data_IF_222280182391
#
_entry.id   IF_222280182391
#
_cell.length_a   1.000
_cell.length_b   1.000
_cell.length_c   1.000
_cell.angle_alpha   90.00
_cell.angle_beta   90.00
_cell.angle_gamma   90.00
#
_symmetry.space_group_name_H-M   'P 1'
#
loop_
_entity.id
_entity.type
_entity.pdbx_description
1 polymer ?
#
# COMPACT_ATOMS: atom_id res chain seq x y z
N UNK A 1 -7.58 -30.43 -16.44
CA UNK A 1 -7.12 -31.19 -14.49
C UNK A 1 -5.70 -30.76 -13.95
N UNK A 2 -4.40 -30.67 -15.19
CA UNK A 2 -3.28 -30.19 -14.64
C UNK A 2 -3.06 -29.05 -14.14
N UNK A 3 -3.90 -28.09 -14.41
CA UNK A 3 -3.58 -26.60 -13.77
C UNK A 3 -4.80 -26.35 -12.31
N UNK A 4 -5.63 -27.58 -12.06
CA UNK A 4 -6.14 -27.59 -11.29
C UNK A 4 -5.50 -28.40 -9.72
N UNK A 5 -4.92 -29.32 -10.42
CA UNK A 5 -3.67 -29.87 -9.55
C UNK A 5 -1.98 -29.22 -9.49
N UNK A 6 -1.84 -28.36 -9.98
CA UNK A 6 -1.19 -27.59 -9.79
C UNK A 6 -1.15 -26.10 -8.63
N UNK A 7 -2.53 -26.03 -8.83
CA UNK A 7 -2.97 -24.86 -7.67
C UNK A 7 -3.12 -25.33 -6.20
N UNK A 8 -3.62 -26.61 -6.10
CA UNK A 8 -3.88 -27.97 -5.06
C UNK A 8 -2.62 -27.65 -4.28
N UNK A 9 -1.69 -28.31 -5.10
CA UNK A 9 -0.37 -28.41 -4.40
C UNK A 9 0.05 -26.85 -4.02
N UNK A 10 0.18 -25.63 -4.74
CA UNK A 10 0.81 -24.23 -4.89
C UNK A 10 -0.24 -23.46 -3.33
N UNK A 11 -1.17 -24.31 -3.20
CA UNK A 11 -2.06 -23.74 -2.10
C UNK A 11 -1.55 -24.52 -0.51
N UNK A 12 -1.41 -26.12 -1.10
CA UNK A 12 -0.72 -26.67 0.19
C UNK A 12 0.39 -26.36 0.83
N UNK A 13 1.35 -25.84 -0.12
CA UNK A 13 2.96 -26.02 -0.16
C UNK A 13 3.31 -23.91 0.38
N UNK A 14 2.21 -23.32 0.25
CA UNK A 14 2.56 -21.96 0.23
C UNK A 14 1.53 -20.95 0.49
N UNK A 15 0.43 -21.36 1.18
CA UNK A 15 -0.61 -20.38 1.53
C UNK A 15 -0.47 -20.87 2.93
N UNK A 16 -0.62 -19.37 3.75
CA UNK A 16 -0.03 -19.42 4.73
C UNK A 16 -1.30 -20.15 5.84
N UNK A 17 -0.96 -20.99 6.68
CA UNK A 17 -1.94 -21.58 7.57
C UNK A 17 -1.99 -20.57 9.20
N UNK A 18 -3.23 -19.98 8.71
CA UNK A 18 -4.21 -18.99 9.66
C UNK A 18 -3.78 -19.16 11.20
N UNK A 19 -3.02 -18.57 12.45
CA UNK A 19 -3.35 -18.79 13.08
C UNK A 19 -4.43 -18.77 13.75
N UNK A 20 -5.12 -19.35 14.55
CA UNK A 20 -6.74 -19.33 15.24
C UNK A 20 -6.66 -18.50 15.95
N UNK A 21 -5.84 -17.52 16.77
CA UNK A 21 -5.72 -16.52 17.76
C UNK A 21 -5.74 -15.04 16.74
N UNK A 22 -5.24 -15.22 15.62
CA UNK A 22 -5.57 -13.93 14.72
C UNK A 22 -6.80 -14.21 14.26
N UNK A 23 -7.77 -14.50 14.51
CA UNK A 23 -9.03 -14.48 14.08
C UNK A 23 -9.92 -14.62 15.56
N UNK A 24 -9.18 -14.25 16.94
CA UNK A 24 -9.73 -13.94 18.10
C UNK A 24 -10.66 -12.28 17.68
N UNK A 25 -11.70 -12.36 18.68
CA UNK A 25 -12.38 -10.86 18.43
C UNK A 25 -11.59 -9.66 19.41
N UNK A 26 -10.71 -10.63 20.42
CA UNK A 26 -9.57 -9.80 21.46
C UNK A 26 -8.59 -9.43 20.79
N UNK A 27 -8.21 -9.41 19.76
CA UNK A 27 -6.77 -9.23 19.54
C UNK A 27 -6.73 -7.63 19.07
N UNK A 28 -5.32 -7.23 19.65
CA UNK A 28 -4.60 -5.57 19.25
C UNK A 28 -5.27 -5.91 17.88
N UNK A 29 -4.58 -4.14 17.53
CA UNK A 29 -5.08 -3.66 16.03
C UNK A 29 -3.93 -4.10 15.30
N UNK A 30 -2.38 -4.08 15.89
CA UNK A 30 -0.85 -5.03 15.08
C UNK A 30 -1.25 -6.29 14.59
N UNK A 31 -1.65 -6.93 15.80
CA UNK A 31 -2.48 -8.13 15.46
C UNK A 31 -3.23 -9.01 14.68
N UNK A 32 -4.43 -8.17 14.09
CA UNK A 32 -5.30 -8.07 13.32
C UNK A 32 -4.92 -7.73 12.13
N UNK A 33 -3.91 -7.08 11.75
CA UNK A 33 -3.05 -6.04 10.56
C UNK A 33 -1.93 -7.36 10.20
N UNK A 34 -1.60 -8.22 11.00
CA UNK A 34 -1.03 -9.15 10.93
C UNK A 34 -2.28 -10.57 10.01
N UNK A 35 -2.76 -10.60 10.88
CA UNK A 35 -4.20 -11.81 10.55
C UNK A 35 -4.73 -11.09 8.93
N UNK A 36 -5.03 -10.06 8.54
CA UNK A 36 -5.34 -9.30 7.27
C UNK A 36 -4.60 -9.68 6.58
N UNK A 37 -3.14 -9.64 6.42
CA UNK A 37 -2.07 -9.81 6.08
C UNK A 37 -1.54 -11.01 5.47
N UNK A 38 -2.22 -12.05 6.29
CA UNK A 38 -2.06 -13.71 5.98
C UNK A 38 -3.26 -13.94 4.92
N UNK A 39 -4.36 -13.43 5.04
CA UNK A 39 -5.73 -13.81 4.59
C UNK A 39 -5.36 -12.72 3.16
N UNK A 40 -4.51 -12.31 3.37
CA UNK A 40 -4.41 -11.33 1.63
C UNK A 40 -3.55 -12.17 1.06
N UNK A 41 -2.06 -12.51 1.80
CA UNK A 41 -1.36 -13.71 1.04
C UNK A 41 -2.18 -14.85 0.36
N UNK A 42 -3.04 -15.46 1.63
CA UNK A 42 -3.87 -16.79 0.89
C UNK A 42 -4.58 -16.55 -0.22
N UNK A 43 -5.12 -15.44 -0.24
CA UNK A 43 -6.26 -15.00 -1.76
C UNK A 43 -5.09 -14.81 -2.91
N UNK A 44 -4.00 -14.04 -2.72
CA UNK A 44 -3.25 -14.22 -3.97
C UNK A 44 -2.60 -15.48 -4.27
N UNK A 45 -1.85 -16.11 -3.32
CA UNK A 45 -1.20 -16.83 -3.98
C UNK A 45 -2.46 -18.97 -4.09
N UNK A 46 -3.21 -18.41 -3.90
CA UNK A 46 -4.34 -19.69 -4.01
C UNK A 46 -4.88 -19.00 -5.53
N UNK A 47 -4.77 -18.06 -5.94
CA UNK A 47 -5.41 -17.26 -7.30
C UNK A 47 -6.83 -17.30 -7.41
N UNK A 48 -7.28 -16.35 -5.66
CA UNK A 48 -8.98 -16.41 -5.75
C UNK A 48 -8.68 -14.95 -6.10
N UNK A 49 -7.85 -13.94 -5.91
CA UNK A 49 -7.63 -12.70 -6.79
C UNK A 49 -6.18 -12.47 -7.14
N UNK A 50 -6.21 -11.53 -8.13
CA UNK A 50 -4.96 -10.67 -8.77
C UNK A 50 -4.85 -9.70 -7.89
N UNK A 51 -6.18 -8.69 -7.60
CA UNK A 51 -5.85 -7.21 -6.92
C UNK A 51 -6.31 -7.69 -5.58
N UNK A 52 -5.87 -6.47 -4.88
CA UNK A 52 -5.99 -6.72 -3.26
C UNK A 52 -5.88 -5.00 -2.87
N UNK A 53 -6.83 -4.37 -2.31
CA UNK A 53 -7.02 -2.85 -1.44
C UNK A 53 -6.73 -3.78 0.06
N UNK A 54 -5.79 -3.24 0.76
CA UNK A 54 -6.06 -2.84 1.66
C UNK A 54 -5.48 -2.10 2.97
N UNK A 55 -6.40 -1.73 3.62
CA UNK A 55 -6.31 -0.70 4.48
C UNK A 55 -5.50 -1.23 6.03
N UNK A 56 -4.82 -0.65 6.46
CA UNK A 56 -3.88 -0.78 7.54
C UNK A 56 -4.17 0.05 8.80
N UNK A 57 -4.79 1.32 8.37
CA UNK A 57 -5.06 2.31 9.59
C UNK A 57 -6.93 2.27 9.27
N UNK A 58 -7.41 2.67 10.18
CA UNK A 58 -8.79 3.49 10.31
C UNK A 58 -9.12 4.60 11.50
N UNK A 59 -8.98 5.94 11.08
CA UNK A 59 -8.69 6.97 12.06
C UNK A 59 -10.06 7.11 12.69
N UNK A 60 -11.21 6.55 12.78
CA UNK A 60 -12.32 5.98 13.62
C UNK A 60 -12.01 5.47 14.83
N UNK A 61 -11.22 3.77 15.02
CA UNK A 61 -10.90 3.55 15.89
C UNK A 61 -10.15 3.49 16.76
N UNK A 62 -10.02 3.43 18.13
CA UNK A 62 -8.62 2.89 18.50
C UNK A 62 -7.39 2.17 18.13
N UNK A 63 -6.43 2.41 17.98
CA UNK A 63 -5.13 1.52 17.83
C UNK A 63 -4.45 0.88 18.68
N UNK A 64 -4.17 -0.33 18.92
CA UNK A 64 -3.49 -0.56 20.51
C UNK A 64 -2.74 -2.07 20.07
N UNK A 65 -1.84 -2.26 20.76
CA UNK A 65 -0.86 -2.86 20.63
C UNK A 65 0.74 -2.12 20.21
N UNK A 66 0.55 -0.94 20.15
CA UNK A 66 1.75 -0.21 19.77
C UNK A 66 3.26 -0.54 20.58
N UNK A 67 4.25 -1.36 20.02
CA UNK A 67 5.22 -1.51 21.13
C UNK A 67 5.46 -0.27 22.02
N UNK A 68 5.82 -0.20 23.39
CA UNK A 68 5.82 0.22 24.47
C UNK A 68 4.94 1.50 24.51
N UNK A 69 4.01 1.05 24.21
CA UNK A 69 2.30 1.72 24.79
C UNK A 69 1.68 0.87 24.43
N UNK A 70 1.59 -0.34 24.62
CA UNK A 70 0.78 -1.69 24.79
C UNK A 70 -0.89 -1.70 24.95
N UNK A 71 -0.67 -1.25 26.12
CA UNK A 71 -1.91 -1.08 26.72
C UNK A 71 -3.09 0.29 26.26
N UNK A 72 -2.47 1.00 25.64
CA UNK A 72 -3.02 2.36 25.35
C UNK A 72 -4.16 2.41 23.97
N UNK A 73 -5.00 2.87 24.35
CA UNK A 73 -5.99 2.76 23.20
C UNK A 73 -5.97 4.34 22.06
N UNK A 74 -5.39 4.05 21.01
CA UNK A 74 -4.29 4.96 20.33
C UNK A 74 -5.50 5.42 19.49
N UNK A 75 -5.87 6.86 19.39
CA UNK A 75 -6.84 7.47 18.44
C UNK A 75 -5.80 8.42 17.59
N UNK A 76 -5.72 7.89 16.48
CA UNK A 76 -4.86 8.22 14.79
C UNK A 76 -5.44 9.44 14.53
N UNK A 77 -6.39 9.79 14.75
CA UNK A 77 -6.92 11.35 14.25
C UNK A 77 -6.01 12.31 15.15
N UNK A 78 -6.46 11.77 16.55
CA UNK A 78 -5.85 12.78 17.73
C UNK A 78 -4.09 12.80 17.48
N UNK A 79 -3.34 11.84 17.50
CA UNK A 79 -2.04 11.63 16.68
C UNK A 79 -1.11 12.91 15.63
N UNK A 80 -2.61 12.63 14.35
CA UNK A 80 -2.51 13.91 13.42
C UNK A 80 -2.65 14.70 13.83
N UNK A 81 -3.43 15.30 15.00
CA UNK A 81 -3.23 16.70 15.48
C UNK A 81 -2.03 16.75 17.00
N UNK A 82 -1.07 15.78 16.58
CA UNK A 82 -0.11 16.22 17.61
C UNK A 82 -0.18 15.56 19.41
N UNK A 83 -1.15 14.81 19.51
CA UNK A 83 -1.67 14.71 20.77
C UNK A 83 -0.52 12.85 21.19
N UNK A 84 -0.06 12.90 22.52
CA UNK A 84 0.34 12.34 22.84
C UNK A 84 -0.08 11.23 23.61
N UNK A 85 0.53 9.97 23.69
CA UNK A 85 -0.04 8.92 24.32
C UNK A 85 0.65 8.29 25.04
N UNK A 86 0.40 7.51 25.76
CA UNK A 86 1.57 6.85 27.10
C UNK A 86 2.61 7.21 27.41
N UNK A 87 2.92 8.84 27.13
CA UNK A 87 4.23 9.32 27.45
C UNK A 87 5.25 9.57 26.08
N UNK A 88 4.42 9.30 25.03
CA UNK A 88 5.10 9.21 23.74
C UNK A 88 4.44 9.81 22.80
N UNK A 89 5.31 10.60 22.33
CA UNK A 89 5.01 12.18 21.18
C UNK A 89 4.30 11.46 20.41
N UNK A 90 3.32 12.05 19.35
CA UNK A 90 3.22 12.11 18.28
C UNK A 90 3.71 11.61 16.87
N UNK A 91 4.97 12.50 16.98
CA UNK A 91 5.91 11.59 15.59
C UNK A 91 6.33 10.40 15.59
N UNK A 92 6.82 9.85 17.18
CA UNK A 92 6.85 8.63 17.69
C UNK A 92 6.29 7.94 17.31
N UNK A 93 5.04 8.04 17.71
CA UNK A 93 3.78 7.15 17.17
C UNK A 93 3.57 6.78 16.11
N UNK A 94 3.60 7.92 15.23
CA UNK A 94 3.56 7.75 13.71
C UNK A 94 4.75 6.65 13.57
N UNK A 95 6.04 6.94 13.79
CA UNK A 95 7.15 6.28 13.34
C UNK A 95 6.93 4.85 14.01
N UNK A 96 6.37 4.65 14.52
CA UNK A 96 6.18 2.77 14.98
C UNK A 96 5.08 1.92 14.36
N UNK A 97 4.10 3.12 14.11
CA UNK A 97 3.10 2.14 13.16
C UNK A 97 3.60 1.93 12.00
N UNK A 98 4.24 3.34 11.10
CA UNK A 98 4.76 3.20 10.29
C UNK A 98 6.40 2.19 9.89
N UNK A 99 7.14 1.81 11.01
CA UNK A 99 7.81 0.47 10.67
C UNK A 99 6.82 -0.73 10.79
N UNK A 100 6.37 -0.45 11.70
CA UNK A 100 5.01 -1.92 11.47
C UNK A 100 4.71 -2.25 10.56
N UNK A 101 3.97 -1.06 9.39
CA UNK A 101 3.24 -1.00 8.03
C UNK A 101 4.12 -1.48 7.30
N UNK A 102 5.54 -1.29 7.38
CA UNK A 102 6.72 -2.03 6.32
C UNK A 102 7.23 -3.56 6.82
N UNK A 103 6.57 -4.24 8.31
CA UNK A 103 7.07 -5.16 8.37
C UNK A 103 6.25 -5.47 7.38
N UNK A 104 4.93 -5.48 7.52
CA UNK A 104 3.98 -6.12 6.90
C UNK A 104 4.06 -5.97 5.35
N UNK A 105 4.59 -4.96 4.45
CA UNK A 105 5.22 -5.03 2.89
C UNK A 105 6.21 -6.03 3.08
N UNK A 106 7.47 -5.95 4.10
CA UNK A 106 8.61 -7.15 3.95
C UNK A 106 7.76 -8.11 4.08
N UNK A 107 6.50 -9.14 4.71
CA UNK A 107 6.01 -9.72 5.06
C UNK A 107 5.45 -10.33 3.81
N UNK A 108 4.54 -9.35 2.79
CA UNK A 108 4.11 -9.66 1.72
C UNK A 108 5.30 -10.26 1.02
N UNK A 109 6.09 -9.53 0.75
CA UNK A 109 7.30 -9.39 -0.47
C UNK A 109 7.96 -10.47 -0.43
N UNK A 110 8.45 -11.21 0.83
CA UNK A 110 9.18 -12.14 1.47
C UNK A 110 8.29 -13.56 0.49
N UNK A 111 7.32 -13.16 1.32
CA UNK A 111 6.51 -14.74 0.87
C UNK A 111 6.40 -14.90 -0.26
N UNK A 112 5.70 -13.81 -1.03
CA UNK A 112 5.49 -14.16 -2.88
C UNK A 112 6.87 -13.94 -3.92
N UNK A 113 8.05 -13.64 -2.56
CA UNK A 113 9.49 -14.16 -3.59
C UNK A 113 9.42 -15.53 -3.20
N UNK A 114 9.07 -16.26 -2.13
CA UNK A 114 9.15 -17.88 -1.91
C UNK A 114 7.96 -18.86 -2.93
N UNK A 115 7.03 -17.76 -3.54
CA UNK A 115 6.41 -18.67 -4.43
C UNK A 115 6.08 -19.10 -5.87
N UNK A 116 6.73 -19.76 -6.31
CA UNK A 116 7.02 -20.18 -7.81
C UNK A 116 5.76 -20.06 -8.68
N UNK A 117 6.40 -19.12 -10.02
CA UNK A 117 5.13 -18.54 -10.13
C UNK A 117 6.30 -18.89 -12.36
N UNK A 118 5.42 -18.60 -12.62
CA UNK A 118 5.91 -18.55 -14.51
C UNK A 118 7.08 -17.34 -14.98
N UNK A 119 7.97 -17.86 -14.98
CA UNK A 119 8.99 -16.30 -15.24
C UNK A 119 9.73 -16.02 -13.92
N UNK A 120 9.71 -17.25 -13.33
CA UNK A 120 10.39 -16.48 -11.58
C UNK A 120 9.42 -17.18 -10.81
N UNK A 121 9.07 -15.45 -9.81
CA UNK A 121 8.38 -15.88 -8.33
C UNK A 121 7.21 -14.89 -8.42
N UNK A 122 6.27 -15.35 -7.51
CA UNK A 122 5.06 -14.66 -7.83
C UNK A 122 5.11 -13.20 -7.76
N UNK A 123 6.05 -12.55 -6.62
CA UNK A 123 6.75 -10.90 -6.75
C UNK A 123 7.28 -10.38 -7.93
N UNK A 124 7.76 -11.46 -8.70
CA UNK A 124 8.40 -11.25 -10.16
C UNK A 124 7.12 -10.48 -10.97
N UNK A 125 5.88 -11.03 -10.86
CA UNK A 125 4.78 -10.56 -11.45
C UNK A 125 4.02 -9.60 -10.72
N UNK A 126 4.13 -9.11 -9.80
CA UNK A 126 3.90 -8.35 -8.75
C UNK A 126 3.93 -6.87 -8.62
N UNK A 127 2.89 -6.11 -8.41
CA UNK A 127 3.13 -4.46 -8.05
C UNK A 127 2.28 -4.38 -6.74
N UNK A 128 3.28 -3.64 -5.77
CA UNK A 128 2.66 -3.36 -4.40
C UNK A 128 2.63 -1.65 -4.59
N UNK A 129 1.35 -1.09 -4.17
CA UNK A 129 1.11 0.28 -3.94
C UNK A 129 0.99 1.11 -2.68
N UNK A 130 2.31 0.97 -1.58
CA UNK A 130 1.86 1.98 -0.24
C UNK A 130 1.93 3.34 -0.50
N UNK A 131 0.44 3.48 0.05
CA UNK A 131 0.59 5.14 -0.21
C UNK A 131 -0.57 5.85 1.36
N UNK A 132 -0.68 6.98 1.87
CA UNK A 132 -1.00 7.23 2.90
C UNK A 132 -2.63 7.80 2.22
N UNK A 133 -3.37 8.00 2.85
CA UNK A 133 -5.22 8.30 2.17
C UNK A 133 -5.03 9.95 2.42
N UNK A 134 -3.86 10.53 2.43
CA UNK A 134 -3.83 12.19 2.65
C UNK A 134 -2.35 12.36 2.27
N UNK A 135 -2.48 13.71 2.34
CA UNK A 135 -1.18 14.23 2.10
C UNK A 135 -0.18 14.19 3.49
N UNK A 136 0.98 14.56 3.32
CA UNK A 136 2.27 14.68 4.24
C UNK A 136 1.69 15.18 5.83
N UNK A 137 0.55 16.16 5.67
CA UNK A 137 0.02 17.67 6.78
C UNK A 137 -1.57 16.42 7.11
N UNK A 138 -1.68 16.44 8.38
CA UNK A 138 -3.30 15.50 9.01
C UNK A 138 -4.34 17.25 8.39
N UNK A 139 -5.21 16.49 7.81
CA UNK A 139 -6.30 17.61 6.70
C UNK A 139 -5.50 18.17 5.81
N UNK A 140 -4.35 17.85 5.28
CA UNK A 140 -3.99 17.86 3.72
C UNK A 140 -4.70 18.43 2.95
N UNK A 141 -4.62 18.74 1.82
CA UNK A 141 -5.63 19.44 0.68
C UNK A 141 -4.94 18.51 -0.29
N UNK A 142 -4.22 17.58 0.31
CA UNK A 142 -3.71 16.57 -0.77
C UNK A 142 -2.40 17.13 -2.19
N UNK A 143 -2.07 17.95 -1.43
CA UNK A 143 -0.93 18.83 -2.40
C UNK A 143 0.48 18.13 -2.74
N UNK A 144 0.56 17.36 -1.83
CA UNK A 144 1.60 16.28 -1.82
C UNK A 144 0.93 15.20 -1.42
N UNK A 145 1.41 14.10 -1.83
CA UNK A 145 1.60 12.46 -1.63
C UNK A 145 2.02 11.89 -1.81
N UNK A 146 3.33 11.50 -1.04
CA UNK A 146 4.31 10.69 -1.07
C UNK A 146 3.65 8.99 -0.97
N UNK A 147 4.04 8.08 -2.06
CA UNK A 147 4.32 6.63 -1.90
C UNK A 147 5.18 5.97 -2.19
N UNK A 148 4.95 4.90 -2.39
CA UNK A 148 5.85 3.51 -2.25
C UNK A 148 5.43 2.80 -3.15
N UNK A 149 6.02 2.07 -4.15
CA UNK A 149 6.24 1.91 -5.35
C UNK A 149 6.88 0.30 -4.93
N UNK A 150 6.64 -1.12 -4.73
CA UNK A 150 7.27 -1.95 -5.44
C UNK A 150 6.53 -2.81 -6.41
N UNK A 151 8.06 -3.04 -6.90
CA UNK A 151 7.43 -4.17 -8.47
C UNK A 151 8.58 -4.82 -8.83
N UNK A 152 8.30 -6.30 -9.07
CA UNK A 152 8.95 -7.28 -9.43
C UNK A 152 9.30 -7.57 -11.68
N UNK A 153 10.41 -7.99 -11.26
CA UNK A 153 10.47 -7.71 -12.86
C UNK A 153 9.97 -7.57 -14.16
N UNK A 154 9.52 -8.44 -13.93
CA UNK A 154 8.15 -8.75 -14.78
C UNK A 154 7.14 -7.37 -15.01
N UNK A 155 7.02 -6.79 -14.40
CA UNK A 155 6.18 -5.42 -14.31
C UNK A 155 6.45 -4.54 -15.48
N UNK A 156 5.58 -3.87 -16.03
CA UNK A 156 5.51 -3.20 -16.93
C UNK A 156 6.10 -1.55 -16.70
N UNK A 157 5.64 -1.54 -15.39
CA UNK A 157 6.17 -0.26 -15.39
C UNK A 157 7.97 -0.28 -14.82
N UNK A 158 8.35 0.10 -15.12
CA UNK A 158 10.57 0.09 -14.83
C UNK A 158 10.62 1.38 -13.49
N UNK A 159 10.63 1.01 -12.73
CA UNK A 159 10.61 2.09 -11.65
C UNK A 159 12.25 2.14 -10.88
N UNK A 160 13.53 1.34 -11.59
CA UNK A 160 14.59 1.75 -12.05
C UNK A 160 15.47 2.40 -10.54
N UNK A 161 14.76 1.69 -8.88
CA UNK A 161 14.89 1.59 -7.73
C UNK A 161 15.31 3.13 -7.42
N UNK A 162 14.50 4.46 -7.44
CA UNK A 162 14.79 5.86 -7.70
C UNK A 162 14.04 6.13 -7.18
N UNK A 163 14.75 7.48 -6.10
CA UNK A 163 13.42 8.35 -5.40
C UNK A 163 13.31 9.54 -6.45
N UNK A 164 11.65 9.92 -6.80
CA UNK A 164 11.54 10.71 -7.78
C UNK A 164 10.68 12.10 -6.79
N UNK A 165 11.22 12.93 -6.77
CA UNK A 165 10.35 14.45 -6.45
C UNK A 165 9.75 14.86 -7.61
N UNK A 166 8.66 14.73 -8.02
CA UNK A 166 8.03 15.93 -8.60
C UNK A 166 7.79 17.38 -8.24
N UNK A 167 7.44 18.43 -9.39
CA UNK A 167 7.49 19.77 -9.05
C UNK A 167 5.98 20.19 -8.07
N UNK A 168 6.24 20.81 -7.14
CA UNK A 168 5.37 21.14 -5.97
C UNK A 168 3.65 21.42 -6.79
N UNK A 169 2.65 21.40 -6.10
CA UNK A 169 1.53 21.77 -6.63
C UNK A 169 1.26 23.17 -7.18
N UNK A 170 0.93 23.19 -8.57
CA UNK A 170 0.66 24.98 -9.24
C UNK A 170 2.25 24.69 -10.10
N UNK A 171 3.11 24.55 -9.78
CA UNK A 171 4.28 24.54 -11.00
C UNK A 171 4.58 23.23 -11.72
N UNK A 172 4.77 24.13 -12.99
CA UNK A 172 5.37 23.37 -14.14
C UNK A 172 5.73 22.56 -14.04
N UNK A 173 5.51 21.23 -14.84
CA UNK A 173 5.84 19.84 -14.87
C UNK A 173 5.34 18.85 -13.48
N UNK A 174 4.06 19.59 -12.82
CA UNK A 174 3.46 18.70 -11.68
C UNK A 174 2.28 18.17 -12.28
N UNK A 175 2.54 16.76 -11.73
CA UNK A 175 2.04 15.57 -11.65
C UNK A 175 0.66 15.01 -10.69
N UNK A 176 -0.11 14.61 -10.78
CA UNK A 176 -1.52 13.88 -9.97
C UNK A 176 -1.17 12.83 -9.52
N UNK A 177 -2.21 12.11 -8.96
CA UNK A 177 -2.25 10.67 -9.04
C UNK A 177 -3.18 10.20 -10.52
N UNK A 178 -3.79 11.05 -11.06
CA UNK A 178 -4.28 10.58 -12.48
C UNK A 178 -3.23 10.08 -13.03
N UNK A 179 -2.23 10.91 -13.56
CA UNK A 179 -1.10 10.98 -14.26
C UNK A 179 -0.34 9.72 -14.01
N UNK A 180 -0.35 9.04 -12.73
CA UNK A 180 0.34 8.17 -11.80
C UNK A 180 -0.46 6.65 -12.42
N UNK A 181 -1.85 7.09 -12.34
CA UNK A 181 -2.69 6.23 -12.34
C UNK A 181 -2.85 5.26 -14.14
N UNK A 182 -3.13 6.92 -14.67
CA UNK A 182 -2.84 6.57 -16.15
C UNK A 182 -1.70 5.89 -16.61
N UNK A 183 -0.48 6.42 -16.19
CA UNK A 183 0.79 5.46 -16.17
C UNK A 183 0.71 4.10 -16.34
N UNK A 184 0.25 3.36 -15.28
CA UNK A 184 -0.55 2.17 -14.95
C UNK A 184 -1.40 1.35 -15.98
N UNK A 185 -2.26 1.99 -16.47
CA UNK A 185 -3.08 1.41 -17.31
C UNK A 185 -2.93 1.18 -18.10
N UNK A 186 -2.15 2.34 -18.92
CA UNK A 186 -1.29 2.46 -20.51
C UNK A 186 -0.50 1.41 -20.57
N UNK A 187 0.67 1.69 -19.17
CA UNK A 187 1.48 0.29 -19.49
C UNK A 187 1.32 -1.00 -19.55
N UNK A 188 -0.26 -1.82 -18.74
CA UNK A 188 -0.51 -2.53 -18.84
C UNK A 188 -1.62 -2.96 -19.95
N UNK A 189 -1.99 -2.22 -20.80
CA UNK A 189 -2.38 -2.89 -22.15
C UNK A 189 -4.07 -2.06 -22.12
N UNK A 190 -4.25 -0.86 -21.29
CA UNK A 190 -5.91 -0.31 -21.13
C UNK A 190 -5.42 1.48 -21.18
N UNK A 191 -5.00 1.99 -22.66
CA UNK A 191 -4.45 2.98 -22.74
C UNK A 191 -6.08 4.36 -22.72
N UNK A 192 -5.77 5.37 -21.74
CA UNK A 192 -6.73 6.29 -21.97
C UNK A 192 -5.73 7.40 -21.44
N UNK A 193 -6.34 8.66 -22.23
CA UNK A 193 -6.09 9.93 -21.71
C UNK A 193 -5.69 10.07 -20.39
N UNK A 194 -6.78 10.28 -19.42
CA UNK A 194 -6.33 10.16 -17.92
C UNK A 194 -7.08 9.53 -17.39
N UNK A 195 -7.08 9.24 -16.02
CA UNK A 195 -7.39 8.51 -14.62
C UNK A 195 -7.89 9.51 -13.81
N UNK A 196 -9.30 8.97 -13.92
CA UNK A 196 -10.46 10.25 -13.02
C UNK A 196 -10.80 11.65 -13.09
N UNK A 197 -11.16 12.58 -12.61
CA UNK A 197 -10.85 13.73 -13.12
C UNK A 197 -10.20 14.76 -12.82
N UNK A 198 -9.87 15.50 -13.55
CA UNK A 198 -8.76 16.51 -13.48
C UNK A 198 -9.28 17.61 -12.31
N UNK A 199 -7.91 17.97 -11.51
CA UNK A 199 -8.19 19.03 -10.33
C UNK A 199 -8.42 20.40 -10.81
N UNK A 200 -9.21 20.71 -10.88
CA UNK A 200 -9.96 22.60 -11.31
C UNK A 200 -9.00 23.68 -10.26
N UNK A 201 -8.41 23.16 -9.34
CA UNK A 201 -7.37 23.63 -8.95
C UNK A 201 -6.22 23.75 -9.87
N UNK A 202 -5.94 23.32 -10.71
CA UNK A 202 -4.50 22.99 -11.54
C UNK A 202 -5.00 24.38 -12.79
N UNK A 203 -6.36 24.39 -12.81
CA UNK A 203 -6.47 25.01 -14.08
C UNK A 203 -5.67 27.02 -14.30
N UNK A 204 -6.37 27.20 -13.07
CA UNK A 204 -5.90 28.59 -13.02
C UNK A 204 -3.66 29.13 -12.73
N UNK A 205 -3.19 27.82 -13.30
CA UNK A 205 -1.79 27.99 -12.95
C UNK A 205 -1.17 27.31 -14.62
N UNK A 206 -2.67 27.08 -15.45
CA UNK A 206 -1.95 26.60 -16.78
C UNK A 206 -1.55 25.32 -16.47
N UNK A 207 -1.71 24.44 -15.98
CA UNK A 207 -0.96 23.10 -15.64
C UNK A 207 -1.79 22.15 -16.85
N UNK A 208 -0.69 21.41 -17.65
CA UNK A 208 -1.37 20.32 -18.52
C UNK A 208 -1.23 18.82 -17.76
N UNK A 209 -2.50 18.24 -17.14
CA UNK A 209 -3.21 17.15 -16.59
C UNK A 209 -2.77 16.03 -16.89
N UNK A 210 -3.12 16.29 -18.83
CA UNK A 210 -3.44 14.66 -18.84
C UNK A 210 -2.24 14.09 -19.19
N UNK A 211 -2.58 13.05 -19.12
CA UNK A 211 -1.52 11.81 -19.94
C UNK A 211 -0.67 10.97 -19.02
N UNK A 212 0.24 9.98 -19.19
CA UNK A 212 0.95 9.20 -18.44
C UNK A 212 1.92 10.69 -17.56
N UNK A 213 2.56 9.77 -16.69
CA UNK A 213 4.81 10.33 -16.33
C UNK A 213 5.19 10.33 -17.08
N UNK A 214 5.27 10.44 -17.84
CA UNK A 214 6.87 10.83 -18.62
C UNK A 214 7.70 11.08 -18.22
N UNK A 215 9.33 10.19 -18.43
CA UNK A 215 10.39 10.93 -18.18
C UNK A 215 11.05 11.91 -18.33
#
# INVERSE_FOLDING_TARGET
>A
NRKIDGMADRIRQHVPVLDEKLLAGDINTIERQVGHTEVLLGSLISGLTNVVAFTVDELGHPYTGIKGIEGEKVNMHDVGHNKSFGGVNATEIRERCRKHHMTLVDRIVTRLKSVPEAGGTMFDNTMIFYFPDGGEAHHSHGTEYPFIVLAGDNAKVKLGRRYIRLPNYGQEGHKTLGNWFTTILNAYGNPIEHYGAVDTGLDKFGIHQLGPITE
#
